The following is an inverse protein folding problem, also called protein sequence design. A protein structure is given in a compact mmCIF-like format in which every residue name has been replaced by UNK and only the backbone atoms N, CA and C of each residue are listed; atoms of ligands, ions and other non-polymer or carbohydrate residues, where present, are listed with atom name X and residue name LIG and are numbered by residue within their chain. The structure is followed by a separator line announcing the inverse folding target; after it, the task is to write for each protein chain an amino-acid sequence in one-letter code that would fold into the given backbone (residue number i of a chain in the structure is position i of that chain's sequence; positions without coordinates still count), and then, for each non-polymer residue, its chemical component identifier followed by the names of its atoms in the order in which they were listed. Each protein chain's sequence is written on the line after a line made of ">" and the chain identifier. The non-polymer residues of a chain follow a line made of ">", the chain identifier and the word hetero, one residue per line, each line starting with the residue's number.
data_IF_015121256809
#
_entry.id   IF_015121256809
#
_cell.length_a   1.000
_cell.length_b   1.000
_cell.length_c   1.000
_cell.angle_alpha   90.00
_cell.angle_beta   90.00
_cell.angle_gamma   90.00
#
_symmetry.space_group_name_H-M   'P 1'
#
loop_
_entity.id
_entity.type
_entity.pdbx_description
1 polymer ?
#
# COMPACT_ATOMS: atom_id res chain seq x y z
N UNK A 1 -17.54 1.62 9.36
CA UNK A 1 -15.67 2.11 8.86
C UNK A 1 -15.29 0.95 8.60
N UNK A 2 -15.47 0.45 7.49
CA UNK A 2 -15.56 -0.86 6.91
C UNK A 2 -13.98 -1.29 5.77
N UNK A 3 -13.71 -2.45 7.07
CA UNK A 3 -12.06 -2.93 6.41
C UNK A 3 -12.45 -4.25 5.60
N UNK A 4 -12.41 -4.95 4.42
CA UNK A 4 -12.34 -6.00 3.72
C UNK A 4 -11.94 -7.05 4.16
N UNK A 5 -10.29 -6.91 4.59
CA UNK A 5 -9.27 -7.77 5.53
C UNK A 5 -9.21 -7.00 6.75
N UNK A 6 -9.35 -7.77 8.11
CA UNK A 6 -9.88 -7.27 9.72
C UNK A 6 -9.27 -8.43 10.62
N UNK A 7 -7.90 -8.35 10.96
CA UNK A 7 -7.51 -8.93 11.57
C UNK A 7 -7.49 -7.93 13.68
N UNK A 8 -7.93 -9.07 14.09
CA UNK A 8 -8.19 -8.47 15.63
C UNK A 8 -6.47 -8.13 16.47
N UNK A 9 -5.75 -9.37 16.28
CA UNK A 9 -4.28 -9.34 15.96
C UNK A 9 -3.47 -9.00 15.26
N UNK A 10 -2.39 -9.75 14.76
CA UNK A 10 -1.63 -9.64 13.51
C UNK A 10 -1.87 -10.11 12.06
N UNK A 11 -1.37 -9.59 11.19
CA UNK A 11 -1.67 -10.37 9.44
C UNK A 11 -0.81 -10.82 8.82
N UNK A 12 -0.76 -11.29 8.89
CA UNK A 12 0.78 -11.94 8.10
C UNK A 12 0.40 -12.75 6.80
N UNK A 13 0.66 -12.56 5.76
CA UNK A 13 0.85 -13.06 4.42
C UNK A 13 2.31 -13.26 3.62
N UNK A 14 1.95 -14.88 3.61
CA UNK A 14 3.65 -15.28 3.40
C UNK A 14 3.84 -15.90 1.69
N UNK A 15 2.93 -15.23 0.89
CA UNK A 15 2.99 -15.66 -0.47
C UNK A 15 1.19 -15.63 -1.23
N UNK A 16 1.76 -15.87 -2.87
CA UNK A 16 0.37 -16.16 -3.84
C UNK A 16 0.23 -14.70 -4.26
N UNK A 17 -1.00 -14.73 -4.93
CA UNK A 17 -1.13 -13.60 -6.05
C UNK A 17 -2.35 -13.11 -5.31
N UNK A 18 -2.76 -11.81 -5.28
CA UNK A 18 -3.95 -11.76 -4.15
C UNK A 18 -4.16 -9.95 -4.78
N UNK A 19 -5.28 -9.90 -5.11
CA UNK A 19 -6.28 -8.88 -5.61
C UNK A 19 -7.31 -8.45 -4.70
N UNK A 20 -7.35 -7.24 -4.16
CA UNK A 20 -7.79 -6.51 -3.14
C UNK A 20 -8.70 -5.19 -3.88
N UNK A 21 -10.09 -5.36 -3.98
CA UNK A 21 -10.78 -4.17 -4.81
C UNK A 21 -12.10 -4.01 -3.13
N UNK A 22 -11.85 -2.85 -2.84
CA UNK A 22 -12.32 -2.07 -1.12
C UNK A 22 -13.17 -0.84 -1.65
N UNK A 23 -14.13 -0.91 -1.56
CA UNK A 23 -15.07 0.81 -1.07
C UNK A 23 -14.62 1.10 -0.32
N UNK A 24 -13.47 0.95 0.78
CA UNK A 24 -13.48 1.32 1.83
C UNK A 24 -11.85 1.22 1.98
N UNK A 25 -11.26 0.76 3.25
CA UNK A 25 -9.68 0.40 4.00
C UNK A 25 -9.69 -1.04 3.18
N UNK A 26 -9.07 -1.41 2.74
CA UNK A 26 -8.59 -2.95 2.23
C UNK A 26 -8.31 -3.52 3.25
N UNK A 27 -7.14 -3.94 4.04
CA UNK A 27 -6.37 -4.30 4.85
C UNK A 27 -6.10 -3.76 6.16
N UNK A 28 -6.28 -4.48 7.21
CA UNK A 28 -6.44 -3.97 8.57
C UNK A 28 -5.73 -5.00 9.71
N UNK A 29 -4.71 -4.84 10.21
CA UNK A 29 -4.32 -5.62 11.19
C UNK A 29 -4.22 -4.74 12.47
N UNK A 30 -4.93 -5.20 13.81
CA UNK A 30 -4.54 -4.26 14.82
C UNK A 30 -3.68 -4.10 15.25
N UNK A 31 -2.85 -5.19 15.40
CA UNK A 31 -0.81 -4.97 16.07
C UNK A 31 -0.05 -5.05 14.87
N UNK A 32 -0.21 -5.61 13.71
CA UNK A 32 1.05 -5.46 13.40
C UNK A 32 0.24 -6.42 11.58
N UNK A 33 0.29 -5.72 9.98
CA UNK A 33 0.66 -6.38 9.01
C UNK A 33 1.92 -6.45 8.78
N UNK A 34 2.01 -8.27 8.59
CA UNK A 34 3.45 -8.36 7.30
C UNK A 34 2.81 -9.12 5.93
N UNK A 35 3.70 -8.82 5.12
CA UNK A 35 3.73 -9.36 3.94
C UNK A 35 4.82 -9.62 3.69
N UNK A 36 5.21 -11.22 2.97
CA UNK A 36 6.61 -11.45 2.42
C UNK A 36 6.14 -12.20 1.16
N UNK A 37 6.88 -12.65 0.50
CA UNK A 37 6.75 -13.30 -1.42
C UNK A 37 5.45 -13.64 -1.63
N UNK A 38 4.51 -12.44 -1.60
CA UNK A 38 3.14 -12.51 -2.09
C UNK A 38 3.10 -11.16 -3.12
N UNK A 39 2.73 -11.26 -4.71
CA UNK A 39 2.08 -10.52 -5.32
C UNK A 39 0.96 -9.99 -4.84
N UNK A 40 0.66 -8.83 -4.14
CA UNK A 40 -0.44 -8.09 -4.03
C UNK A 40 -0.74 -6.52 -4.43
N UNK A 41 -1.93 -6.80 -4.99
CA UNK A 41 -2.38 -5.50 -5.87
C UNK A 41 -4.20 -5.31 -4.94
N UNK A 42 -3.76 -3.80 -4.26
CA UNK A 42 -4.84 -3.21 -3.49
C UNK A 42 -5.53 -1.94 -4.17
N UNK A 43 -6.81 -2.21 -4.37
CA UNK A 43 -6.95 -0.76 -5.02
C UNK A 43 -8.28 -0.36 -3.54
N UNK A 44 -7.94 0.26 -3.21
CA UNK A 44 -8.75 0.74 -1.98
C UNK A 44 -9.41 1.96 -2.35
N UNK A 45 -10.54 2.56 -1.87
CA UNK A 45 -10.96 3.95 -1.86
C UNK A 45 -10.36 4.40 -0.96
N UNK A 46 -10.35 4.35 0.37
CA UNK A 46 -9.59 5.35 1.10
C UNK A 46 -8.29 4.50 1.44
N UNK A 47 -8.04 3.98 2.18
CA UNK A 47 -6.72 3.27 2.95
C UNK A 47 -6.45 1.93 2.50
N UNK A 48 -5.03 1.49 1.81
CA UNK A 48 -4.81 0.48 0.93
C UNK A 48 -4.41 -0.36 2.31
N UNK A 49 -3.26 -0.36 3.35
CA UNK A 49 -3.22 -0.89 4.72
C UNK A 49 -3.15 -0.14 5.61
N UNK A 50 -3.77 -0.60 6.88
CA UNK A 50 -3.81 0.23 8.25
C UNK A 50 -3.37 -0.12 9.13
N UNK A 51 -2.81 0.20 10.08
CA UNK A 51 -3.18 -0.90 12.16
C UNK A 51 -3.36 -0.04 12.50
N UNK A 52 -4.33 -0.29 13.49
CA UNK A 52 -4.23 0.65 14.87
C UNK A 52 -3.64 0.90 15.83
N UNK A 53 -3.17 -0.13 16.26
CA UNK A 53 -1.84 -0.24 17.36
C UNK A 53 -0.32 -0.20 16.86
N UNK A 54 0.09 -0.57 15.30
CA UNK A 54 1.61 -1.42 14.99
C UNK A 54 2.02 0.12 14.82
N UNK A 55 3.55 -0.11 15.30
CA UNK A 55 4.33 0.67 14.90
C UNK A 55 4.74 0.84 13.75
N UNK A 56 4.95 -0.73 13.17
CA UNK A 56 5.34 -1.17 11.47
C UNK A 56 4.45 -1.21 10.78
N UNK A 57 4.24 -1.48 9.51
CA UNK A 57 3.87 -1.79 8.20
C UNK A 57 5.14 -2.59 7.87
N UNK A 58 5.47 -3.96 7.86
CA UNK A 58 6.82 -4.83 6.94
C UNK A 58 6.17 -4.90 5.28
N UNK A 59 6.78 -4.35 4.34
CA UNK A 59 6.75 -5.27 2.82
C UNK A 59 7.99 -5.58 2.72
N UNK A 60 8.13 -7.03 3.16
CA UNK A 60 9.37 -7.96 1.94
C UNK A 60 9.38 -8.36 0.70
N UNK A 61 9.96 -7.37 -0.22
CA UNK A 61 9.59 -7.39 -1.25
C UNK A 61 10.35 -8.30 -1.94
N UNK A 62 9.73 -9.12 -2.77
CA UNK A 62 10.60 -10.38 -3.91
C UNK A 62 10.18 -9.11 -5.37
N UNK A 63 9.25 -8.44 -5.69
CA UNK A 63 8.82 -7.83 -6.77
C UNK A 63 6.94 -7.32 -7.00
N UNK A 64 7.13 -6.56 -6.24
CA UNK A 64 5.82 -5.98 -5.98
C UNK A 64 5.75 -4.43 -6.23
N UNK A 65 5.21 -3.73 -6.97
CA UNK A 65 4.61 -1.93 -7.26
C UNK A 65 3.83 -1.77 -6.11
N UNK A 66 4.11 -0.75 -5.26
CA UNK A 66 2.77 -0.36 -4.68
C UNK A 66 2.62 1.18 -5.32
N UNK A 67 1.66 1.01 -6.03
CA UNK A 67 1.30 2.14 -6.28
C UNK A 67 0.93 3.26 -5.54
N UNK A 68 1.69 4.52 -5.15
CA UNK A 68 1.88 5.54 -4.94
C UNK A 68 1.33 6.34 -5.76
N UNK A 69 -0.30 6.42 -5.61
CA UNK A 69 -0.91 7.49 -5.76
C UNK A 69 -1.04 8.45 -5.07
N UNK A 70 0.43 9.52 -4.59
CA UNK A 70 0.27 11.01 -4.81
C UNK A 70 -0.84 11.59 -5.26
N UNK A 71 -2.11 11.86 -4.90
CA UNK A 71 -2.85 12.70 -5.38
C UNK A 71 -2.54 14.47 -5.07
N UNK A 72 -1.08 14.33 -6.08
CA UNK A 72 -0.89 15.44 -6.92
C UNK A 72 -1.23 15.21 -8.01
N UNK A 73 -1.93 16.03 -9.08
CA UNK A 73 -2.15 16.78 -10.16
C UNK A 73 -1.37 17.00 -10.80
N UNK A 74 -1.10 16.43 -12.14
CA UNK A 74 0.29 16.61 -12.73
C UNK A 74 1.11 17.56 -12.55
N UNK A 75 2.19 17.73 -11.39
CA UNK A 75 2.90 18.98 -11.31
C UNK A 75 3.31 19.61 -12.15
N UNK A 76 3.62 21.24 -12.31
CA UNK A 76 4.01 21.73 -13.41
C UNK A 76 5.38 20.93 -13.57
N UNK A 77 5.69 20.80 -14.96
CA UNK A 77 7.21 20.16 -15.09
C UNK A 77 8.17 21.25 -14.83
N UNK A 78 9.17 21.33 -14.03
CA UNK A 78 9.74 21.93 -13.85
C UNK A 78 11.06 21.83 -14.25
N UNK A 79 10.88 22.79 -15.67
CA UNK A 79 12.14 22.88 -17.05
C UNK A 79 14.04 23.36 -15.97
N UNK A 80 13.82 23.84 -15.19
CA UNK A 80 14.94 24.18 -14.69
C UNK A 80 15.96 22.92 -13.85
N UNK A 81 14.88 21.71 -13.70
CA UNK A 81 16.11 20.76 -12.91
C UNK A 81 16.62 20.29 -13.89
N UNK A 82 16.32 19.77 -15.39
CA UNK A 82 17.00 19.35 -16.83
C UNK A 82 18.13 20.41 -16.47
N UNK A 83 19.01 20.27 -16.13
CA UNK A 83 20.36 20.91 -16.55
C UNK A 83 21.32 20.34 -17.70
N UNK A 84 20.58 20.96 -18.75
CA UNK A 84 21.09 20.73 -20.27
C UNK A 84 21.56 22.02 -20.15
N UNK A 85 22.79 22.72 -20.71
CA UNK A 85 23.31 23.86 -21.39
C UNK A 85 22.91 24.19 -22.89
N UNK A 86 22.71 24.81 -23.50
CA UNK A 86 23.16 25.44 -24.82
C UNK A 86 24.56 26.10 -25.20
#
# INVERSE_FOLDING_TARGET
>A
MDCLLFSKDNLIILGGKINIDSVGKAIKGKDSVSIENADITINAEDTGITTDGATEVTIATGGNTVGERTSKGPGAFDKRQTGRKF
#
